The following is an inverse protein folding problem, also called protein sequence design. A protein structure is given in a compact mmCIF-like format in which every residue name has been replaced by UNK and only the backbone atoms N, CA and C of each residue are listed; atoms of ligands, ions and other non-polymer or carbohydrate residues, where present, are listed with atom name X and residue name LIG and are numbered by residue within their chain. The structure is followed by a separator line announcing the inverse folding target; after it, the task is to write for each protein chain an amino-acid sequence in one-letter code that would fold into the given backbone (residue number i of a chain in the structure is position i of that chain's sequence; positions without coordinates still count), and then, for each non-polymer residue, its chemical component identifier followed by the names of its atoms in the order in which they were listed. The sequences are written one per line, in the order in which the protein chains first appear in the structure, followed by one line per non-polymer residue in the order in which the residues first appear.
data_IF_187089224615
#
_entry.id   IF_187089224615
#
_cell.length_a   1.000
_cell.length_b   1.000
_cell.length_c   1.000
_cell.angle_alpha   90.00
_cell.angle_beta   90.00
_cell.angle_gamma   90.00
#
_symmetry.space_group_name_H-M   'P 1'
#
loop_
_entity.id
_entity.type
_entity.pdbx_description
1 polymer ?
#
# COMPACT_ATOMS: atom_id res chain seq x y z
N UNK A 1 0.01 5.06 10.13
CA UNK A 1 1.23 4.29 9.45
C UNK A 1 1.66 3.14 10.22
N UNK A 2 2.29 1.99 9.65
CA UNK A 2 3.22 0.72 10.21
C UNK A 2 4.40 0.96 9.06
N UNK A 3 5.31 0.37 9.72
CA UNK A 3 6.53 -0.26 9.07
C UNK A 3 7.53 -1.19 10.10
N UNK A 4 8.28 -1.92 9.33
CA UNK A 4 8.95 -3.00 9.94
C UNK A 4 10.12 -2.71 10.67
N UNK A 5 10.79 -1.15 9.88
CA UNK A 5 12.23 -0.76 10.60
C UNK A 5 11.56 0.81 11.66
N UNK A 6 12.15 0.43 12.97
CA UNK A 6 11.55 1.40 14.02
C UNK A 6 12.21 2.57 13.29
N UNK A 7 13.28 3.71 12.87
CA UNK A 7 13.24 4.22 12.52
C UNK A 7 12.36 4.94 11.46
N UNK A 8 12.06 3.80 10.29
CA UNK A 8 11.17 5.20 9.36
C UNK A 8 9.91 5.13 10.03
N UNK A 9 9.50 4.54 11.22
CA UNK A 9 8.26 4.77 11.97
C UNK A 9 8.50 5.79 13.04
N UNK A 10 9.78 6.46 13.09
CA UNK A 10 10.01 7.57 13.79
C UNK A 10 9.85 8.31 13.12
N UNK A 11 10.27 8.48 12.35
CA UNK A 11 10.49 9.63 10.64
C UNK A 11 9.01 10.29 10.80
N UNK A 12 8.06 9.18 10.18
CA UNK A 12 6.76 9.02 9.95
C UNK A 12 5.74 9.90 11.04
N UNK A 13 6.28 9.56 12.26
CA UNK A 13 5.66 10.14 13.74
C UNK A 13 6.18 11.47 13.73
N UNK A 14 7.29 11.95 13.43
CA UNK A 14 7.59 13.71 13.05
C UNK A 14 6.97 14.22 12.53
N UNK A 15 6.71 13.61 11.07
CA UNK A 15 5.97 14.21 9.55
C UNK A 15 4.32 14.07 10.14
N UNK A 16 3.91 13.55 11.11
CA UNK A 16 2.08 13.52 11.72
C UNK A 16 1.78 12.41 11.46
N UNK A 17 2.39 11.22 10.91
CA UNK A 17 1.72 9.72 10.86
C UNK A 17 1.30 9.31 12.04
N UNK A 18 0.11 9.12 12.36
CA UNK A 18 -0.43 8.37 13.41
C UNK A 18 0.33 6.90 13.44
N UNK A 19 1.40 6.29 14.13
CA UNK A 19 1.97 4.98 14.20
C UNK A 19 1.29 3.59 14.83
N UNK A 20 0.82 2.67 14.35
CA UNK A 20 0.28 1.80 14.65
C UNK A 20 0.98 0.46 14.70
N UNK A 21 0.58 -0.57 15.78
CA UNK A 21 1.56 -1.14 16.09
C UNK A 21 1.38 -2.71 15.73
N UNK A 22 0.87 -2.53 13.88
CA UNK A 22 1.19 -3.88 12.92
C UNK A 22 0.48 -3.43 11.34
N UNK A 23 0.32 -3.83 10.47
CA UNK A 23 0.13 -3.60 9.63
C UNK A 23 -1.49 -3.79 9.53
N UNK A 24 -2.08 -5.05 9.83
CA UNK A 24 -3.26 -4.93 10.21
C UNK A 24 -4.14 -3.96 11.09
N UNK A 25 -3.42 -4.10 12.72
CA UNK A 25 -3.89 -2.94 13.17
C UNK A 25 -4.31 -1.32 12.27
N UNK A 26 -3.10 -1.19 11.36
CA UNK A 26 -3.26 -0.04 10.39
C UNK A 26 -4.49 -0.10 9.82
N UNK A 27 -5.08 -0.75 8.63
CA UNK A 27 -5.89 -1.12 7.93
C UNK A 27 -7.16 -1.23 8.51
N UNK A 28 -7.83 -2.06 9.40
CA UNK A 28 -8.72 -2.36 10.39
C UNK A 28 -10.32 -1.52 9.92
N UNK A 29 -9.68 0.44 10.34
CA UNK A 29 -10.62 1.02 9.94
C UNK A 29 -10.40 2.58 8.85
N UNK A 30 -9.38 2.02 8.12
CA UNK A 30 -9.22 2.86 7.18
C UNK A 30 -9.55 2.90 5.81
N UNK A 31 -10.51 4.04 5.52
CA UNK A 31 -11.19 3.97 3.56
C UNK A 31 -10.27 3.24 2.65
N UNK A 32 -8.79 3.73 2.88
CA UNK A 32 -7.65 3.84 2.09
C UNK A 32 -6.35 3.32 2.55
N UNK A 33 -5.74 1.95 1.91
CA UNK A 33 -4.29 1.52 1.92
C UNK A 33 -3.70 1.70 1.27
N UNK A 34 -2.72 2.19 1.43
CA UNK A 34 -1.32 2.52 0.68
C UNK A 34 -0.23 1.73 1.13
N UNK A 35 0.48 0.72 0.43
CA UNK A 35 1.44 0.22 0.36
C UNK A 35 2.82 0.57 -0.54
N UNK A 36 4.02 0.35 0.12
CA UNK A 36 4.96 0.56 -0.96
C UNK A 36 6.21 0.03 0.12
N UNK A 37 6.30 -0.96 -0.96
CA UNK A 37 7.06 -2.11 -0.36
C UNK A 37 8.05 -2.58 -1.31
N UNK A 38 9.22 -3.06 -0.76
CA UNK A 38 10.62 -4.02 -1.68
C UNK A 38 10.31 -4.59 -3.17
N UNK A 39 9.51 -5.13 -2.71
CA UNK A 39 9.10 -6.26 -3.60
C UNK A 39 7.98 -6.88 -4.13
N UNK A 40 7.28 -7.94 -5.06
CA UNK A 40 6.42 -8.29 -5.47
C UNK A 40 6.29 -9.19 -4.16
N UNK A 41 6.73 -10.43 -3.86
CA UNK A 41 6.70 -11.21 -2.73
C UNK A 41 6.40 -10.70 -1.44
N UNK A 42 6.84 -9.33 -0.91
CA UNK A 42 6.48 -8.74 0.52
C UNK A 42 4.98 -7.94 -0.04
N UNK A 43 4.70 -7.96 -0.85
CA UNK A 43 3.50 -7.04 -1.58
C UNK A 43 2.37 -8.26 -1.41
N UNK A 44 2.59 -9.18 -1.75
CA UNK A 44 1.54 -10.68 -1.58
C UNK A 44 1.41 -11.11 -0.30
N UNK A 45 2.46 -11.11 0.13
CA UNK A 45 2.39 -11.40 1.46
C UNK A 45 1.76 -10.51 2.55
N UNK A 46 2.08 -9.29 2.03
CA UNK A 46 1.24 -8.27 3.38
C UNK A 46 -0.20 -8.57 2.32
N UNK A 47 -0.51 -8.31 1.22
CA UNK A 47 -2.25 -8.32 1.01
C UNK A 47 -2.85 -9.93 1.55
N UNK A 48 -2.39 -10.78 1.86
CA UNK A 48 -2.95 -12.03 2.17
C UNK A 48 -3.23 -11.69 3.41
N UNK A 49 -2.16 -10.70 4.47
CA UNK A 49 -2.92 -10.45 6.31
C UNK A 49 -3.50 -9.79 6.41
N UNK A 50 -3.16 -8.63 5.41
CA UNK A 50 -4.20 -7.22 5.56
C UNK A 50 -5.65 -7.70 4.92
N UNK A 51 -5.60 -7.99 3.79
CA UNK A 51 -6.89 -7.57 3.32
C UNK A 51 -8.13 -8.73 3.76
N UNK A 52 -8.02 -9.34 4.46
CA UNK A 52 -9.12 -10.29 5.31
C UNK A 52 -9.84 -9.21 6.30
N UNK A 53 -8.60 -8.67 6.66
CA UNK A 53 -8.69 -7.76 8.05
C UNK A 53 -9.14 -6.39 7.84
N UNK A 54 -8.95 -5.88 6.77
CA UNK A 54 -9.14 -4.10 5.95
C UNK A 54 -11.26 -4.08 6.14
N UNK A 55 -11.22 -2.66 6.73
CA UNK A 55 -12.49 -2.31 6.13
C UNK A 55 -13.76 -2.28 5.14
N UNK A 56 -14.35 -3.21 4.86
CA UNK A 56 -15.35 -3.61 3.65
C UNK A 56 -15.24 -2.47 2.74
N UNK A 57 -14.62 -2.92 1.27
CA UNK A 57 -14.91 -1.68 0.43
C UNK A 57 -13.78 -0.54 0.29
N UNK A 58 -12.71 -0.88 1.46
CA UNK A 58 -11.24 0.01 1.14
C UNK A 58 -10.80 -0.49 0.46
N UNK A 59 -10.43 1.12 -0.42
CA UNK A 59 -9.65 1.25 -1.35
C UNK A 59 -7.88 0.85 -1.00
N UNK A 60 -7.49 -0.10 -1.87
CA UNK A 60 -5.91 -1.05 -1.67
C UNK A 60 -4.93 -0.11 -2.94
N UNK A 61 -4.33 1.01 -2.92
CA UNK A 61 -3.13 1.22 -3.65
C UNK A 61 -1.88 0.63 -3.26
N UNK A 62 -1.42 -0.36 -3.96
CA UNK A 62 0.38 -0.44 -4.32
C UNK A 62 0.98 0.54 -5.44
N UNK A 63 1.82 1.17 -4.37
CA UNK A 63 2.83 2.26 -5.15
C UNK A 63 4.45 1.49 -5.86
N UNK A 64 4.24 0.42 -4.86
CA UNK A 64 5.99 -0.19 -5.08
C UNK A 64 6.05 -0.35 -6.47
N UNK A 65 7.35 -0.46 -6.91
CA UNK A 65 7.58 -1.07 -7.61
C UNK A 65 7.61 -2.24 -7.98
N UNK A 66 7.04 -2.92 -8.34
CA UNK A 66 6.97 -4.46 -9.17
C UNK A 66 6.54 -5.04 -10.14
N UNK A 67 6.83 -6.51 -10.44
CA UNK A 67 6.55 -7.08 -11.76
C UNK A 67 4.75 -7.31 -11.48
N UNK A 68 4.83 -7.33 -12.79
CA UNK A 68 3.30 -7.42 -13.21
C UNK A 68 2.60 -8.23 -12.99
N UNK A 69 3.36 -9.91 -12.83
CA UNK A 69 2.66 -10.60 -11.87
C UNK A 69 1.94 -10.72 -10.71
N UNK A 70 2.96 -10.40 -9.94
CA UNK A 70 2.64 -9.95 -8.41
C UNK A 70 2.33 -9.11 -8.45
N UNK A 71 1.80 -7.69 -9.33
CA UNK A 71 0.86 -6.62 -9.05
C UNK A 71 -0.38 -6.99 -9.44
N UNK A 72 -0.84 -7.90 -10.35
CA UNK A 72 -2.15 -8.57 -10.81
C UNK A 72 -2.59 -9.59 -9.88
N UNK A 73 -1.79 -10.35 -8.94
CA UNK A 73 -1.73 -11.26 -8.21
C UNK A 73 -2.18 -10.31 -6.92
N UNK A 74 -1.85 -9.54 -6.78
CA UNK A 74 -2.20 -8.59 -5.44
C UNK A 74 -3.56 -8.03 -5.39
N UNK A 75 -4.09 -7.60 -6.87
CA UNK A 75 -5.32 -7.21 -6.97
C UNK A 75 -6.10 -8.45 -6.79
N UNK A 76 -5.97 -9.85 -7.54
CA UNK A 76 -6.58 -10.76 -7.48
C UNK A 76 -6.99 -11.18 -5.60
N UNK A 77 -6.18 -11.31 -4.97
CA UNK A 77 -5.72 -11.44 -3.64
C UNK A 77 -7.34 -9.71 -2.76
N UNK A 78 -6.78 -8.50 -3.28
CA UNK A 78 -7.90 -7.56 -3.09
C UNK A 78 -9.17 -7.83 -3.75
N UNK A 79 -9.61 -8.22 -4.96
CA UNK A 79 -10.84 -8.74 -5.10
C UNK A 79 -11.76 -9.74 -4.47
N UNK A 80 -10.96 -10.67 -3.86
CA UNK A 80 -11.52 -11.98 -3.63
C UNK A 80 -11.77 -11.70 -2.15
N UNK A 81 -11.70 -10.43 -1.17
CA UNK A 81 -12.05 -9.80 -0.29
C UNK A 81 -13.06 -8.41 -0.59
N UNK A 82 -13.61 -8.23 -1.97
CA UNK A 82 -14.28 -6.95 -2.02
C UNK A 82 -13.97 -5.89 -1.85
N UNK A 83 -12.54 -5.82 -2.56
CA UNK A 83 -11.74 -4.29 -2.41
C UNK A 83 -11.55 -3.92 -3.39
N UNK A 84 -11.66 -2.60 -4.09
CA UNK A 84 -11.34 -1.99 -5.19
C UNK A 84 -9.71 -1.74 -4.73
N UNK A 85 -9.33 -1.84 -5.85
CA UNK A 85 -7.40 -1.66 -6.46
C UNK A 85 -7.00 -1.13 -7.16
N UNK A 86 -6.00 -0.50 -7.23
CA UNK A 86 -5.13 0.20 -8.25
C UNK A 86 -3.82 -0.03 -7.82
N UNK A 87 -2.76 -0.58 -9.14
CA UNK A 87 -1.99 -0.86 -8.88
C UNK A 87 -1.12 0.63 -9.31
N UNK A 88 -0.26 1.39 -8.52
CA UNK A 88 0.48 2.87 -8.81
C UNK A 88 1.62 2.81 -8.43
N UNK A 89 2.60 2.53 -9.27
CA UNK A 89 4.03 2.41 -9.14
C UNK A 89 4.61 3.84 -9.55
N UNK A 90 5.51 4.24 -8.61
CA UNK A 90 6.11 5.71 -8.67
C UNK A 90 7.60 5.56 -9.47
N UNK A 91 7.78 6.90 -9.96
CA UNK A 91 9.23 6.89 -10.55
C UNK A 91 9.21 8.91 -9.68
N UNK A 92 10.48 8.90 -9.52
CA UNK A 92 11.18 10.06 -9.26
C UNK A 92 12.44 10.24 -8.22
N UNK A 93 11.66 8.66 -7.13
CA UNK A 93 12.94 8.05 -6.03
C UNK A 93 12.45 9.07 -4.80
N UNK A 94 13.57 9.06 -3.75
CA UNK A 94 13.46 9.33 -2.45
C UNK A 94 13.83 11.48 -2.86
N UNK A 95 14.29 11.63 -3.78
CA UNK A 95 14.24 13.63 -3.52
C UNK A 95 12.96 13.37 -4.61
N UNK A 96 12.28 12.88 -5.47
CA UNK A 96 10.88 13.23 -6.14
C UNK A 96 9.70 13.27 -4.59
N UNK A 97 9.93 11.97 -3.58
CA UNK A 97 8.72 12.16 -3.22
C UNK A 97 9.06 13.46 -2.10
N UNK A 98 10.70 13.63 -1.53
CA UNK A 98 10.53 14.54 -0.97
C UNK A 98 9.95 16.23 -1.10
N UNK A 99 10.31 15.97 -2.60
CA UNK A 99 9.73 17.52 -3.19
C UNK A 99 8.46 17.51 -3.74
N UNK A 100 7.39 16.53 -3.40
CA UNK A 100 5.98 16.33 -3.38
C UNK A 100 5.66 16.47 -5.33
N UNK A 101 7.28 15.42 -5.97
CA UNK A 101 6.89 15.52 -7.32
C UNK A 101 7.34 13.96 -7.93
N UNK A 102 6.82 13.15 -7.24
CA UNK A 102 6.34 12.20 -7.97
C UNK A 102 5.73 11.30 -8.88
N UNK A 103 5.88 10.59 -9.70
CA UNK A 103 4.88 10.28 -10.95
C UNK A 103 3.98 9.00 -10.33
N UNK A 104 3.00 8.92 -10.25
CA UNK A 104 2.04 8.07 -10.58
C UNK A 104 1.85 7.05 -11.75
N UNK A 105 1.92 5.98 -12.03
CA UNK A 105 1.16 4.91 -13.36
C UNK A 105 0.31 4.27 -12.55
N UNK A 106 -1.25 4.76 -12.47
CA UNK A 106 -2.11 4.16 -11.61
C UNK A 106 -2.99 3.52 -13.12
N UNK A 107 -3.32 1.98 -12.70
CA UNK A 107 -3.96 0.92 -13.53
C UNK A 107 -5.42 0.35 -12.66
N UNK A 108 -6.22 0.61 -12.80
CA UNK A 108 -7.22 -0.62 -11.66
C UNK A 108 -8.39 -0.63 -12.60
N UNK A 109 -9.62 -0.85 -11.84
CA UNK A 109 -10.77 -0.83 -12.62
C UNK A 109 -11.56 0.55 -12.02
N UNK A 110 -12.25 0.66 -13.63
CA UNK A 110 -13.33 2.00 -13.43
C UNK A 110 -14.02 2.38 -11.89
N UNK A 111 -14.01 1.60 -11.17
CA UNK A 111 -15.02 1.62 -9.92
C UNK A 111 -13.90 2.08 -8.36
N UNK A 112 -12.42 2.24 -9.01
CA UNK A 112 -11.68 2.11 -8.25
C UNK A 112 -10.70 3.37 -8.44
#
# INVERSE_FOLDING_TARGET
GFDLVPENLAVAKEHGVTVMANAVAAVKDADVVITMLPAGKHVLSVYEDIAPKAKKGALFIDSSTIDVESARKAHAIAAKHGLPSIDAPVSGGTGGATAGTLTFMAGGSDEA
#
